data_IF_166282201038
#
_entry.id   IF_166282201038
#
_cell.length_a   1.000
_cell.length_b   1.000
_cell.length_c   1.000
_cell.angle_alpha   90.00
_cell.angle_beta   90.00
_cell.angle_gamma   90.00
#
_symmetry.space_group_name_H-M   'P 1'
#
loop_
_entity.id
_entity.type
_entity.pdbx_description
1 polymer ?
#
# COMPACT_ATOMS: atom_id res chain seq x y z
N UNK A 1 -14.38 13.85 -22.04
CA UNK A 1 -13.15 13.78 -22.43
C UNK A 1 -12.15 13.97 -21.46
N UNK A 2 -11.49 13.27 -21.07
CA UNK A 2 -10.60 13.49 -19.36
C UNK A 2 -9.05 13.46 -20.64
N UNK A 3 -8.36 14.26 -19.70
CA UNK A 3 -7.37 14.71 -19.93
C UNK A 3 -6.30 13.72 -19.49
N UNK A 4 -5.48 12.78 -20.66
CA UNK A 4 -4.58 12.09 -19.39
C UNK A 4 -3.22 12.76 -19.01
N UNK A 5 -3.37 12.90 -17.62
CA UNK A 5 -2.26 13.55 -16.74
C UNK A 5 -0.88 12.34 -16.97
N UNK A 6 -0.11 12.62 -17.95
CA UNK A 6 1.24 11.93 -18.58
C UNK A 6 2.07 12.64 -17.32
N UNK A 7 1.98 12.14 -15.93
CA UNK A 7 2.93 12.65 -15.20
C UNK A 7 4.00 12.00 -15.14
N UNK A 8 5.11 13.25 -15.85
CA UNK A 8 6.85 12.94 -16.19
C UNK A 8 7.29 12.24 -14.97
N UNK A 9 7.44 11.18 -14.68
CA UNK A 9 8.10 10.76 -13.59
C UNK A 9 9.50 11.74 -13.28
N UNK A 10 10.46 11.53 -14.55
CA UNK A 10 11.72 11.96 -14.61
C UNK A 10 11.93 13.85 -13.68
N UNK A 11 10.89 14.35 -14.65
CA UNK A 11 10.48 15.22 -14.00
C UNK A 11 10.26 15.31 -12.22
N UNK A 12 9.69 14.72 -11.50
CA UNK A 12 9.49 14.48 -10.31
C UNK A 12 10.94 14.34 -9.30
N UNK A 13 11.50 13.22 -10.36
CA UNK A 13 12.82 12.90 -9.83
C UNK A 13 14.10 13.29 -9.72
N UNK A 14 13.78 15.11 -10.47
CA UNK A 14 14.95 15.72 -10.82
C UNK A 14 15.14 16.68 -9.80
N UNK A 15 13.17 17.66 -9.68
CA UNK A 15 12.88 18.05 -8.81
C UNK A 15 13.76 18.13 -7.24
N UNK A 16 12.93 16.30 -6.97
CA UNK A 16 12.86 15.98 -5.62
C UNK A 16 15.03 15.70 -5.14
N UNK A 17 15.98 16.00 -6.11
CA UNK A 17 17.14 15.40 -5.96
C UNK A 17 17.76 16.69 -5.21
N UNK A 18 16.96 18.14 -5.42
CA UNK A 18 17.75 19.37 -5.09
C UNK A 18 17.41 19.97 -4.26
N UNK A 19 16.28 19.33 -3.54
CA UNK A 19 16.40 19.93 -2.30
C UNK A 19 16.85 18.80 -1.06
N UNK A 20 17.44 19.22 -0.29
CA UNK A 20 18.31 18.89 0.99
C UNK A 20 17.17 18.23 1.87
N UNK A 21 17.11 16.71 1.87
CA UNK A 21 16.14 16.03 2.40
C UNK A 21 14.72 16.80 2.70
N UNK A 22 13.77 16.99 2.01
CA UNK A 22 12.17 17.85 2.18
C UNK A 22 11.67 16.35 2.89
N UNK A 23 11.02 16.14 4.31
CA UNK A 23 10.09 15.85 4.87
C UNK A 23 8.90 16.23 4.17
N UNK A 24 8.00 15.41 3.68
CA UNK A 24 6.68 15.91 2.85
C UNK A 24 5.80 15.11 3.47
N UNK A 25 4.71 15.41 3.43
CA UNK A 25 3.22 14.74 3.78
C UNK A 25 2.79 13.56 2.76
N UNK A 26 2.55 12.88 3.33
CA UNK A 26 2.56 11.20 2.45
C UNK A 26 2.03 11.40 1.20
N UNK A 27 0.61 12.85 0.95
CA UNK A 27 -0.16 13.08 0.28
C UNK A 27 0.74 13.29 -1.11
N UNK A 28 2.05 13.92 -0.89
CA UNK A 28 2.71 14.33 -1.47
C UNK A 28 3.64 13.59 -2.11
N UNK A 29 3.54 12.20 -1.82
CA UNK A 29 4.61 11.15 -2.31
C UNK A 29 3.50 9.97 -2.89
N UNK A 30 2.58 10.36 -2.56
CA UNK A 30 1.44 9.39 -3.57
C UNK A 30 1.34 9.17 -4.79
N UNK A 31 2.03 7.89 -5.37
CA UNK A 31 2.08 7.21 -6.94
C UNK A 31 0.95 6.76 -6.76
N UNK A 32 -0.24 6.66 -7.89
CA UNK A 32 -0.65 5.47 -8.94
C UNK A 32 0.30 4.96 -9.53
N UNK A 33 -0.36 3.44 -9.29
CA UNK A 33 0.03 2.26 -10.58
C UNK A 33 -1.16 1.73 -11.39
N UNK A 34 -0.83 1.77 -12.17
CA UNK A 34 -2.29 0.87 -13.00
C UNK A 34 -2.02 -0.63 -13.42
N UNK A 35 -1.88 -1.82 -13.40
CA UNK A 35 -1.48 -3.08 -13.31
C UNK A 35 -2.69 -3.87 -13.65
N UNK A 36 -1.97 -4.88 -13.83
CA UNK A 36 -2.98 -5.93 -14.36
C UNK A 36 -2.40 -7.21 -13.11
N UNK A 37 -3.52 -7.76 -12.57
CA UNK A 37 -3.21 -8.65 -11.57
C UNK A 37 -2.79 -10.25 -12.48
N UNK A 38 -1.96 -10.47 -11.62
CA UNK A 38 -1.23 -11.73 -12.18
C UNK A 38 -1.96 -12.91 -11.43
N UNK A 39 -1.50 -12.67 -10.18
CA UNK A 39 -2.06 -13.83 -8.94
C UNK A 39 -2.21 -12.87 -7.82
N UNK A 40 -3.43 -13.49 -6.69
CA UNK A 40 -3.60 -13.19 -5.18
C UNK A 40 -3.38 -14.45 -4.42
N UNK A 41 -2.43 -14.13 -3.39
CA UNK A 41 -2.72 -14.76 -2.26
C UNK A 41 -3.19 -14.61 -1.41
N UNK A 42 -3.55 -15.11 -0.33
CA UNK A 42 -3.93 -14.22 0.96
C UNK A 42 -3.92 -15.16 2.04
N UNK A 43 -2.83 -14.50 2.93
CA UNK A 43 -2.44 -14.95 3.95
C UNK A 43 -3.39 -14.80 5.38
N UNK A 44 -3.72 -15.45 6.53
CA UNK A 44 -4.37 -15.09 7.79
C UNK A 44 -3.29 -14.37 8.78
N UNK A 45 -2.92 -13.74 9.51
CA UNK A 45 -2.18 -13.67 10.50
C UNK A 45 -3.37 -13.82 11.49
N UNK A 46 -3.27 -14.89 12.43
CA UNK A 46 -3.99 -15.51 13.62
C UNK A 46 -3.24 -15.03 14.96
N UNK A 47 -3.92 -13.92 15.16
CA UNK A 47 -3.48 -12.92 16.88
C UNK A 47 -4.17 -14.09 17.96
N UNK A 48 -2.94 -14.56 18.43
CA UNK A 48 -3.40 -14.74 19.96
C UNK A 48 -3.12 -14.15 21.11
N UNK A 49 -4.63 -13.42 21.23
CA UNK A 49 -4.26 -12.82 22.82
C UNK A 49 -4.09 -14.03 23.89
N UNK A 50 -3.32 -13.99 24.25
CA UNK A 50 -3.04 -14.52 25.47
C UNK A 50 -3.20 -13.50 26.47
N UNK A 51 -4.49 -13.50 26.88
CA UNK A 51 -5.36 -12.76 28.26
C UNK A 51 -4.41 -13.45 29.37
N UNK A 52 -3.06 -12.77 29.83
CA UNK A 52 -2.51 -13.35 31.03
C UNK A 52 -2.73 -13.41 32.23
N UNK A 53 -3.88 -14.94 32.23
CA UNK A 53 -4.54 -15.27 33.37
C UNK A 53 -4.39 -16.50 33.06
N UNK A 54 -3.22 -17.25 34.33
CA UNK A 54 -2.43 -18.42 34.52
C UNK A 54 -3.15 -18.83 35.09
N UNK A 55 -4.51 -20.00 34.96
CA UNK A 55 -5.28 -20.03 35.52
C UNK A 55 -6.51 -21.32 34.77
N UNK A 56 -7.05 -22.51 35.66
CA UNK A 56 -7.98 -23.42 34.83
C UNK A 56 -9.11 -22.31 34.47
N UNK A 57 -9.63 -22.99 33.35
CA UNK A 57 -10.64 -22.13 33.04
C UNK A 57 -10.57 -20.95 31.78
N UNK A 58 -8.97 -20.33 31.39
CA UNK A 58 -8.56 -19.37 30.12
C UNK A 58 -9.52 -20.19 28.90
N UNK A 59 -10.34 -19.58 28.84
CA UNK A 59 -11.14 -19.24 27.24
C UNK A 59 -9.92 -18.63 26.60
N UNK A 60 -9.23 -19.23 25.19
CA UNK A 60 -8.73 -18.16 24.72
C UNK A 60 -9.67 -18.03 22.97
N UNK A 61 -10.04 -16.48 23.74
CA UNK A 61 -11.10 -16.24 22.40
C UNK A 61 -10.00 -15.67 21.19
N UNK A 62 -10.05 -16.07 20.02
CA UNK A 62 -9.04 -15.49 18.45
C UNK A 62 -10.35 -14.19 18.49
N UNK A 63 -9.94 -12.51 19.13
CA UNK A 63 -9.81 -11.69 19.02
C UNK A 63 -10.04 -11.19 17.46
N UNK A 64 -9.91 -12.02 16.08
CA UNK A 64 -9.77 -11.01 15.04
C UNK A 64 -8.49 -11.91 14.27
N UNK A 65 -9.34 -12.11 12.94
CA UNK A 65 -8.38 -12.47 11.92
C UNK A 65 -7.67 -11.39 10.65
N UNK A 66 -6.43 -10.66 11.07
CA UNK A 66 -6.06 -9.46 10.15
C UNK A 66 -5.57 -10.91 8.55
N UNK A 67 -5.96 -10.17 7.54
CA UNK A 67 -6.05 -10.67 6.31
C UNK A 67 -4.96 -9.57 5.83
N UNK A 68 -3.79 -10.44 4.87
CA UNK A 68 -2.15 -10.24 4.31
C UNK A 68 -2.64 -10.13 2.94
N UNK A 69 -3.26 -10.01 2.09
CA UNK A 69 -3.13 -10.07 0.16
C UNK A 69 -1.51 -9.61 0.09
N UNK A 70 -1.33 -10.96 -0.90
CA UNK A 70 -0.15 -10.62 -1.73
C UNK A 70 -0.45 -10.97 -3.08
N UNK A 71 -0.54 -9.43 -3.84
CA UNK A 71 -0.75 -9.11 -5.10
C UNK A 71 0.38 -9.18 -6.22
N UNK A 72 0.25 -10.46 -6.71
CA UNK A 72 1.18 -10.12 -8.41
C UNK A 72 0.94 -9.48 -9.74
N UNK A 73 1.26 -8.64 -10.07
CA UNK A 73 1.10 -7.52 -10.74
C UNK A 73 2.09 -7.07 -12.17
N UNK A 74 1.49 -7.22 -13.24
CA UNK A 74 2.02 -6.91 -14.64
C UNK A 74 2.06 -5.61 -14.84
N UNK A 75 3.34 -4.85 -14.83
CA UNK A 75 3.40 -3.19 -14.93
C UNK A 75 4.34 -2.78 -15.53
N UNK A 76 4.73 -2.15 -16.50
CA UNK A 76 5.99 -1.20 -17.16
C UNK A 76 6.57 -0.23 -15.86
N UNK A 77 7.55 -1.04 -15.15
CA UNK A 77 8.34 -0.51 -14.40
C UNK A 77 8.92 -1.36 -13.07
N UNK A 78 9.48 -0.97 -11.89
CA UNK A 78 9.99 -1.71 -11.10
C UNK A 78 9.24 -2.50 -10.16
N UNK A 79 8.12 -2.10 -10.01
CA UNK A 79 7.26 -2.56 -9.13
C UNK A 79 6.26 -4.25 -9.30
N UNK A 80 6.41 -5.03 -8.60
CA UNK A 80 6.04 -6.66 -9.72
C UNK A 80 5.15 -7.53 -8.24
N UNK A 81 5.34 -7.18 -6.70
CA UNK A 81 4.35 -7.37 -6.14
C UNK A 81 3.80 -6.07 -5.24
N UNK A 82 2.40 -5.83 -4.52
CA UNK A 82 1.63 -5.75 -3.54
C UNK A 82 1.27 -6.47 -2.45
N UNK A 83 1.46 -5.98 -1.33
CA UNK A 83 1.50 -6.60 -0.04
C UNK A 83 0.19 -5.26 0.64
N UNK A 84 -1.06 -6.21 0.58
CA UNK A 84 -2.59 -5.30 1.18
C UNK A 84 -2.83 -5.40 2.32
N UNK A 85 -3.42 -5.16 3.50
CA UNK A 85 -4.31 -5.37 4.35
C UNK A 85 -5.54 -5.31 3.54
N UNK A 86 -6.23 -6.67 3.65
CA UNK A 86 -7.36 -6.91 3.71
C UNK A 86 -7.38 -8.01 2.79
N UNK A 87 -9.10 -8.11 2.21
CA UNK A 87 -8.65 -9.45 1.31
C UNK A 87 -9.71 -8.60 0.42
N UNK A 88 -9.17 -8.12 -0.86
CA UNK A 88 -9.99 -7.68 -1.86
C UNK A 88 -10.46 -8.83 -3.02
N UNK A 89 -11.52 -8.84 -3.71
CA UNK A 89 -12.07 -9.78 -4.41
C UNK A 89 -11.57 -9.60 -5.61
N UNK A 90 -9.83 -9.76 -5.88
CA UNK A 90 -9.47 -9.54 -7.31
C UNK A 90 -8.98 -10.80 -7.68
N UNK A 91 -9.18 -10.88 -9.24
CA UNK A 91 -8.89 -12.38 -10.16
C UNK A 91 -7.84 -12.11 -10.63
N UNK A 92 -7.04 -13.08 -11.43
CA UNK A 92 -6.18 -12.91 -12.22
C UNK A 92 -6.63 -12.45 -13.45
N UNK A 93 -6.35 -11.33 -14.04
CA UNK A 93 -6.47 -10.89 -15.45
C UNK A 93 -7.34 -9.38 -14.80
N UNK A 94 -7.42 -8.98 -13.64
CA UNK A 94 -7.92 -7.83 -13.15
C UNK A 94 -7.23 -6.62 -13.66
N UNK A 95 -7.91 -5.56 -14.26
CA UNK A 95 -6.89 -3.56 -14.15
C UNK A 95 -7.39 -3.73 -12.47
N UNK A 96 -6.41 -2.94 -11.95
CA UNK A 96 -6.25 -2.09 -11.05
C UNK A 96 -5.26 -1.29 -10.87
N UNK A 97 -6.10 -0.57 -10.43
CA UNK A 97 -4.93 1.32 -9.38
C UNK A 97 -5.07 1.01 -8.33
N UNK A 98 -3.57 1.19 -7.77
CA UNK A 98 -2.97 0.97 -7.10
C UNK A 98 -2.43 2.18 -6.48
N UNK A 99 -2.58 2.83 -4.87
CA UNK A 99 -1.95 3.66 -4.91
C UNK A 99 -0.74 3.43 -3.54
N UNK A 100 0.62 4.06 -3.75
CA UNK A 100 1.22 3.68 -2.94
C UNK A 100 2.22 4.91 -2.53
N UNK A 101 3.07 4.96 -1.37
CA UNK A 101 3.69 6.24 -0.94
C UNK A 101 4.81 6.03 -1.16
N UNK A 102 6.00 6.72 -2.17
CA UNK A 102 6.83 6.54 -2.74
C UNK A 102 7.91 7.81 -1.80
N UNK A 103 8.01 6.85 -0.33
CA UNK A 103 8.62 7.71 0.72
C UNK A 103 8.94 6.18 1.96
N UNK A 104 9.86 6.78 2.59
CA UNK A 104 9.54 6.15 4.43
C UNK A 104 9.70 7.20 5.12
N UNK A 105 8.77 6.46 6.25
CA UNK A 105 8.28 6.82 7.11
C UNK A 105 9.47 7.61 7.76
N UNK A 106 9.98 9.02 8.40
CA UNK A 106 10.15 9.38 9.48
C UNK A 106 9.66 9.40 10.78
N UNK A 107 10.09 8.31 11.91
CA UNK A 107 9.62 8.40 12.79
C UNK A 107 10.39 9.06 14.02
N UNK A 108 10.07 10.46 14.15
CA UNK A 108 10.64 10.94 15.56
C UNK A 108 10.58 10.65 16.52
N UNK A 109 11.04 9.88 17.39
CA UNK A 109 11.26 9.37 18.66
C UNK A 109 10.80 10.53 19.78
N UNK A 110 11.15 11.24 19.31
CA UNK A 110 10.91 12.58 20.57
C UNK A 110 9.78 13.32 20.86
N UNK A 111 9.30 13.28 19.30
CA UNK A 111 7.84 14.08 18.85
C UNK A 111 6.59 13.28 18.63
N UNK A 112 5.66 13.66 19.73
CA UNK A 112 4.06 12.87 19.31
C UNK A 112 3.46 13.84 18.33
N UNK A 113 4.06 13.94 17.43
CA UNK A 113 3.48 14.76 16.45
C UNK A 113 2.44 14.03 15.45
N UNK A 114 1.44 14.44 15.31
CA UNK A 114 0.30 13.92 14.33
C UNK A 114 0.53 13.77 13.24
N UNK A 115 1.49 14.47 12.53
CA UNK A 115 1.61 14.68 10.98
C UNK A 115 3.04 13.80 11.01
N UNK A 116 2.59 12.50 9.65
CA UNK A 116 3.53 11.06 9.43
C UNK A 116 4.29 12.03 8.61
N UNK A 117 5.36 12.22 8.67
CA UNK A 117 6.81 12.46 7.69
C UNK A 117 7.12 11.55 6.64
N UNK A 118 7.42 11.40 5.39
CA UNK A 118 8.27 10.67 4.62
C UNK A 118 9.65 11.84 4.25
N UNK A 119 10.19 10.66 3.95
CA UNK A 119 11.56 10.96 3.04
C UNK A 119 11.31 10.43 1.21
N UNK A 120 11.13 11.20 0.50
CA UNK A 120 11.31 10.35 -0.44
C UNK A 120 12.13 9.48 -0.96
N UNK A 121 11.72 8.26 -2.06
CA UNK A 121 12.41 7.13 -2.42
C UNK A 121 12.15 6.87 -4.01
N UNK A 122 12.72 6.16 -4.07
CA UNK A 122 12.64 5.11 -5.13
C UNK A 122 11.46 4.17 -5.23
N UNK A 123 10.47 3.98 -6.34
CA UNK A 123 9.59 2.36 -6.00
C UNK A 123 10.74 1.36 -6.01
N UNK A 124 10.28 -0.09 -5.28
CA UNK A 124 10.47 -0.82 -4.50
C UNK A 124 9.56 -1.91 -5.45
N UNK A 125 10.36 -3.24 -5.80
CA UNK A 125 10.05 -4.46 -6.15
C UNK A 125 8.61 -4.88 -5.65
N UNK A 126 8.99 -4.79 -4.29
CA UNK A 126 7.64 -4.72 -3.81
C UNK A 126 7.40 -3.42 -2.65
N UNK A 127 5.71 -3.29 -3.27
CA UNK A 127 5.38 -2.03 -2.58
C UNK A 127 4.13 -2.40 -1.62
N UNK A 128 3.72 -0.77 -0.42
CA UNK A 128 2.29 -1.54 0.14
C UNK A 128 1.80 -0.54 0.17
N UNK A 129 0.47 -0.83 -0.88
CA UNK A 129 -0.67 0.30 -1.14
C UNK A 129 -1.69 0.47 -0.24
N UNK A 130 -1.85 1.85 0.03
CA UNK A 130 -2.41 1.78 1.20
C UNK A 130 -4.16 1.93 1.20
N UNK A 131 -4.34 2.08 -0.85
CA UNK A 131 -5.70 1.81 -1.27
C UNK A 131 -5.19 1.30 -2.71
N UNK A 132 -6.56 0.46 -3.26
CA UNK A 132 -6.97 0.12 -4.21
C UNK A 132 -8.10 0.31 -5.04
N UNK A 133 -8.09 0.53 -6.55
CA UNK A 133 -9.01 0.26 -7.62
C UNK A 133 -9.50 -1.11 -8.02
N UNK A 134 -10.30 -1.57 -8.48
CA UNK A 134 -10.65 -2.35 -9.50
C UNK A 134 -10.99 -1.75 -10.44
N UNK A 135 -10.55 -1.66 -11.95
CA UNK A 135 -10.59 -0.98 -13.08
C UNK A 135 -11.46 -1.65 -13.84
N UNK A 136 -12.97 -1.60 -14.32
CA UNK A 136 -13.45 -2.39 -15.51
C UNK A 136 -13.72 -1.17 -16.68
N UNK A 137 -13.37 -1.31 -17.68
CA UNK A 137 -13.47 -0.17 -19.13
C UNK A 137 -12.71 0.92 -18.72
N UNK A 138 -11.84 0.86 -17.88
CA UNK A 138 -11.44 2.03 -17.57
C UNK A 138 -11.78 2.78 -16.24
N UNK A 139 -12.87 2.57 -15.66
CA UNK A 139 -13.83 3.45 -14.71
C UNK A 139 -13.57 2.15 -13.34
N UNK A 140 -13.47 2.80 -12.62
CA UNK A 140 -13.54 2.43 -10.42
C UNK A 140 -14.79 1.60 -10.97
N UNK A 141 -14.91 0.24 -10.63
CA UNK A 141 -16.20 -0.93 -10.23
C UNK A 141 -16.15 -1.16 -8.60
N UNK A 142 -14.80 -0.90 -7.74
CA UNK A 142 -14.62 -0.80 -6.46
C UNK A 142 -13.37 -0.32 -5.85
N UNK A 143 -13.46 -0.01 -4.51
CA UNK A 143 -12.41 0.70 -3.79
C UNK A 143 -12.06 -0.18 -2.32
N UNK A 144 -10.92 -0.38 -2.43
CA UNK A 144 -10.73 -1.05 -1.21
C UNK A 144 -9.39 -0.56 -0.48
N UNK A 145 -9.47 -0.21 0.89
CA UNK A 145 -8.07 0.71 2.07
C UNK A 145 -7.33 -0.09 2.82
N UNK A 146 -6.89 -0.09 2.65
CA UNK A 146 -5.92 -0.89 3.85
C UNK A 146 -5.92 -0.37 5.38
#
# INVERSE_FOLDING_TARGET
MGIPINIDLEKIYTTLRERVNPTLPGEELSVSLEATVVSVECSSLAYRRSNGVIGPGSHSTASGRDYISTITINIDGPVKRLEFGGWPPLEKGDKIRAYVIAGDEVRDPLKRSSVTRYTPRELREKEKPFKLEKLRDGEVVATYRA
#
